data_IF_594234902592
#
_entry.id   IF_594234902592
#
_cell.length_a   1.000
_cell.length_b   1.000
_cell.length_c   1.000
_cell.angle_alpha   90.00
_cell.angle_beta   90.00
_cell.angle_gamma   90.00
#
_symmetry.space_group_name_H-M   'P 1'
#
loop_
_entity.id
_entity.type
_entity.pdbx_description
1 polymer ?
#
# COMPACT_ATOMS: atom_id res chain seq x y z
N UNK A 1 5.05 -3.09 23.64
CA UNK A 1 4.51 -2.94 22.72
C UNK A 1 4.11 -1.48 22.37
N UNK A 2 3.92 -0.83 23.85
CA UNK A 2 3.41 0.89 23.53
C UNK A 2 4.60 1.67 22.56
N UNK A 3 5.88 1.00 22.86
CA UNK A 3 6.70 2.16 22.42
C UNK A 3 6.72 2.00 20.77
N UNK A 4 6.58 1.17 20.39
CA UNK A 4 6.79 0.44 18.71
C UNK A 4 5.64 1.86 18.26
N UNK A 5 4.28 1.44 18.64
CA UNK A 5 3.09 2.29 18.18
C UNK A 5 3.36 3.50 18.27
N UNK A 6 3.99 3.97 19.08
CA UNK A 6 4.29 5.53 19.61
C UNK A 6 5.51 6.25 18.57
N UNK A 7 6.58 5.29 18.42
CA UNK A 7 7.33 5.86 17.01
C UNK A 7 6.40 5.38 15.62
N UNK A 8 5.83 4.73 15.48
CA UNK A 8 5.01 4.67 14.05
C UNK A 8 4.12 5.86 14.33
N UNK A 9 3.20 6.32 14.67
CA UNK A 9 2.47 7.02 14.79
C UNK A 9 3.02 8.45 15.01
N UNK A 10 4.36 8.80 15.73
CA UNK A 10 5.23 10.08 14.94
C UNK A 10 5.83 9.78 14.05
N UNK A 11 6.24 8.91 13.12
CA UNK A 11 6.31 9.03 11.68
C UNK A 11 5.31 9.32 10.94
N UNK A 12 4.20 8.75 11.10
CA UNK A 12 3.02 9.02 10.46
C UNK A 12 2.86 10.82 10.77
N UNK A 13 2.63 11.03 12.13
CA UNK A 13 1.84 12.55 12.12
C UNK A 13 2.80 13.44 11.44
N UNK A 14 4.13 13.39 11.21
CA UNK A 14 5.38 14.13 10.95
C UNK A 14 5.29 14.14 9.40
N UNK A 15 5.49 12.37 8.78
CA UNK A 15 5.04 12.68 6.94
C UNK A 15 4.36 13.56 6.89
N UNK A 16 2.87 13.51 7.51
CA UNK A 16 1.17 13.65 6.95
C UNK A 16 1.95 15.48 7.30
N UNK A 17 2.04 15.76 8.69
CA UNK A 17 2.24 17.23 8.36
C UNK A 17 3.16 18.08 7.24
N UNK A 18 3.97 17.31 7.57
CA UNK A 18 5.35 17.68 6.25
C UNK A 18 4.49 17.51 4.92
N UNK A 19 3.62 16.53 4.70
CA UNK A 19 3.48 16.33 3.05
C UNK A 19 2.44 17.88 3.11
N UNK A 20 1.43 18.03 3.81
CA UNK A 20 0.73 19.26 3.81
C UNK A 20 1.17 20.69 3.58
N UNK A 21 2.46 20.97 4.46
CA UNK A 21 3.86 21.96 3.83
C UNK A 21 3.77 22.06 2.42
N UNK A 22 4.76 21.21 2.15
CA UNK A 22 4.94 20.49 1.05
C UNK A 22 3.83 21.13 -0.52
N UNK A 23 2.38 20.72 -0.05
CA UNK A 23 1.50 20.70 -1.15
C UNK A 23 1.12 22.34 -0.88
N UNK A 24 1.09 22.92 0.49
CA UNK A 24 0.94 24.47 0.64
C UNK A 24 2.17 24.86 -0.06
N UNK A 25 3.26 24.84 0.22
CA UNK A 25 4.08 25.82 -0.29
C UNK A 25 4.42 25.47 -2.26
N UNK A 26 3.71 24.48 -3.00
CA UNK A 26 4.08 24.12 -3.98
C UNK A 26 3.01 24.77 -5.12
N UNK A 27 1.43 25.18 -4.55
CA UNK A 27 0.05 25.39 -5.05
C UNK A 27 0.51 26.94 -5.21
N UNK A 28 -0.35 27.40 -5.90
CA UNK A 28 -0.64 28.86 -6.05
C UNK A 28 -1.37 29.06 -5.17
N UNK A 29 -1.31 30.47 -4.62
CA UNK A 29 -1.44 31.14 -3.44
C UNK A 29 -3.18 31.99 -3.78
N UNK A 30 -3.64 31.99 -4.37
CA UNK A 30 -4.63 32.85 -5.42
C UNK A 30 -5.60 31.98 -5.62
N UNK A 31 -5.73 30.55 -5.85
CA UNK A 31 -6.59 29.58 -6.07
C UNK A 31 -7.34 28.97 -5.05
N UNK A 32 -7.67 28.81 -4.21
CA UNK A 32 -8.82 28.55 -2.63
C UNK A 32 -9.41 27.04 -2.86
N UNK A 33 -9.97 27.03 -4.11
CA UNK A 33 -10.51 25.65 -4.34
C UNK A 33 -9.31 24.72 -5.19
N UNK A 34 -8.35 24.88 -6.05
CA UNK A 34 -7.32 23.90 -5.96
C UNK A 34 -6.72 23.67 -4.23
N UNK A 35 -6.22 24.81 -3.29
CA UNK A 35 -5.59 24.43 -2.79
C UNK A 35 -6.65 23.85 -1.70
N UNK A 36 -7.82 23.89 -1.37
CA UNK A 36 -9.23 23.10 -0.77
C UNK A 36 -8.93 21.21 -0.86
N UNK A 37 -9.08 21.43 -2.30
CA UNK A 37 -9.33 20.09 -3.14
C UNK A 37 -8.19 18.88 -2.88
N UNK A 38 -6.82 20.21 -2.84
CA UNK A 38 -5.39 19.12 -2.96
C UNK A 38 -5.30 18.92 -1.42
N UNK A 39 -5.68 19.80 -0.30
CA UNK A 39 -5.47 19.48 0.82
C UNK A 39 -6.75 18.33 1.08
N UNK A 40 -7.63 18.39 1.10
CA UNK A 40 -8.36 16.73 0.80
C UNK A 40 -7.93 15.47 0.38
N UNK A 41 -7.29 15.27 -0.76
CA UNK A 41 -6.53 14.45 -0.48
C UNK A 41 -5.88 13.35 0.47
N UNK A 42 -5.60 14.40 1.78
CA UNK A 42 -4.71 13.79 2.68
C UNK A 42 -5.33 13.60 3.93
N UNK A 43 -7.03 13.89 3.69
CA UNK A 43 -8.00 13.85 4.81
C UNK A 43 -8.54 12.33 4.91
N UNK A 44 -8.50 12.42 6.37
CA UNK A 44 -8.63 11.34 7.09
C UNK A 44 -7.73 9.68 6.96
N UNK A 45 -5.89 10.32 6.76
CA UNK A 45 -5.23 8.95 6.28
C UNK A 45 -4.85 8.77 7.88
N UNK A 46 -4.31 7.87 7.71
CA UNK A 46 -4.05 6.65 9.10
C UNK A 46 -2.50 6.68 9.23
N UNK A 47 -2.42 5.61 8.02
CA UNK A 47 -1.06 4.75 7.37
C UNK A 47 0.07 5.87 7.18
N UNK A 48 1.29 5.26 7.39
CA UNK A 48 2.39 6.44 6.59
C UNK A 48 3.30 4.95 6.34
N UNK A 49 2.75 3.41 6.13
CA UNK A 49 4.05 2.65 6.01
C UNK A 49 5.10 2.74 4.99
N UNK A 50 5.00 3.16 4.26
CA UNK A 50 5.83 3.34 3.29
C UNK A 50 6.87 4.50 3.72
N UNK A 51 6.49 5.49 4.25
CA UNK A 51 7.32 6.59 5.00
C UNK A 51 8.06 6.00 6.06
N UNK A 52 7.31 4.89 6.64
CA UNK A 52 8.09 4.40 7.82
C UNK A 52 9.22 3.36 7.27
N UNK A 53 8.94 2.62 6.60
CA UNK A 53 9.63 1.23 6.14
C UNK A 53 11.11 2.32 5.30
N UNK A 54 10.85 3.03 4.49
CA UNK A 54 11.66 3.90 3.78
C UNK A 54 12.72 4.44 5.16
N UNK A 55 12.27 5.77 6.21
CA UNK A 55 12.87 6.35 7.43
C UNK A 55 13.69 5.13 7.78
N UNK A 56 12.77 3.65 8.30
CA UNK A 56 13.85 2.92 9.34
C UNK A 56 14.59 1.99 8.34
N UNK A 57 14.68 1.85 7.18
CA UNK A 57 15.30 1.04 6.67
C UNK A 57 17.05 2.28 6.23
N UNK A 58 16.64 3.74 6.24
CA UNK A 58 17.79 4.86 6.57
C UNK A 58 18.44 4.67 7.84
N UNK A 59 17.65 4.62 8.70
CA UNK A 59 18.63 5.03 10.05
C UNK A 59 19.25 3.70 10.73
N UNK A 60 20.42 3.91 10.87
CA UNK A 60 21.28 3.18 11.43
C UNK A 60 20.88 2.78 13.66
N UNK A 61 20.79 4.84 14.10
CA UNK A 61 20.14 4.94 15.13
C UNK A 61 18.59 5.64 15.51
N UNK A 62 17.58 5.78 15.79
CA UNK A 62 16.00 6.33 16.06
C UNK A 62 16.28 7.75 15.50
N UNK A 63 17.32 8.70 15.96
CA UNK A 63 17.60 10.09 16.05
C UNK A 63 18.08 10.41 14.15
N UNK A 64 18.25 9.48 13.27
CA UNK A 64 18.58 9.55 12.24
C UNK A 64 17.53 9.70 11.31
N UNK A 65 15.77 9.41 11.89
CA UNK A 65 15.09 9.53 11.38
C UNK A 65 14.62 11.03 10.66
N UNK A 66 14.94 11.78 11.59
CA UNK A 66 14.53 13.53 11.30
C UNK A 66 15.70 13.68 10.05
N UNK A 67 16.31 13.48 9.52
CA UNK A 67 17.32 13.65 8.23
C UNK A 67 16.92 13.55 7.34
N UNK A 68 15.73 12.58 7.45
CA UNK A 68 15.14 12.41 5.97
C UNK A 68 13.93 12.40 5.89
N UNK A 69 13.22 13.10 6.94
CA UNK A 69 11.71 13.34 6.91
C UNK A 69 10.67 13.80 6.02
N UNK A 70 11.91 15.20 5.07
CA UNK A 70 11.31 15.74 3.95
C UNK A 70 11.03 14.77 2.82
N UNK A 71 11.90 13.95 3.00
CA UNK A 71 12.02 12.43 1.31
C UNK A 71 10.85 12.21 2.02
N UNK A 72 10.87 11.39 3.41
CA UNK A 72 9.78 10.57 3.68
C UNK A 72 8.36 11.06 3.33
N UNK A 73 8.43 12.30 3.73
CA UNK A 73 7.05 13.24 3.42
C UNK A 73 6.54 13.20 1.89
N UNK A 74 7.59 13.75 1.19
CA UNK A 74 7.40 13.12 -0.35
C UNK A 74 6.73 11.92 -1.27
N UNK A 75 7.46 10.56 -0.30
CA UNK A 75 7.14 9.26 -0.46
C UNK A 75 5.77 9.02 0.10
N UNK A 76 5.43 9.89 1.00
CA UNK A 76 3.71 9.98 1.80
C UNK A 76 2.97 10.45 0.77
N UNK A 77 3.40 11.51 0.00
CA UNK A 77 2.68 12.24 -1.31
C UNK A 77 2.45 11.08 -2.58
N UNK A 78 3.45 10.60 -2.88
CA UNK A 78 3.73 9.74 -3.77
C UNK A 78 2.79 8.61 -3.77
N UNK A 79 2.69 7.92 -2.70
CA UNK A 79 1.53 7.23 -1.96
C UNK A 79 0.28 7.40 -1.47
N UNK A 80 -0.15 8.90 -1.71
CA UNK A 80 -1.24 9.18 -1.50
C UNK A 80 -1.69 9.36 -3.23
N UNK A 81 -0.97 9.88 -3.94
CA UNK A 81 -1.11 9.99 -5.43
C UNK A 81 -1.99 8.50 -5.99
N UNK A 82 -1.30 8.05 -5.49
CA UNK A 82 -1.39 6.04 -6.05
C UNK A 82 -3.11 6.14 -5.31
N UNK A 83 -3.16 6.21 -4.38
CA UNK A 83 -4.52 5.50 -3.64
C UNK A 83 -5.88 6.82 -4.03
N UNK A 84 -5.55 8.27 -4.69
CA UNK A 84 -6.42 8.71 -5.71
C UNK A 84 -6.92 7.97 -6.86
N UNK A 85 -5.61 7.44 -7.61
CA UNK A 85 -5.63 6.73 -8.87
C UNK A 85 -6.28 4.96 -8.96
N UNK A 86 -6.38 4.74 -7.76
CA UNK A 86 -6.96 3.28 -7.08
C UNK A 86 -8.32 3.71 -6.89
N UNK A 87 -8.88 4.64 -6.26
CA UNK A 87 -9.96 5.27 -6.10
C UNK A 87 -10.85 5.06 -7.18
N UNK A 88 -10.21 5.55 -8.39
CA UNK A 88 -10.65 5.90 -9.69
C UNK A 88 -11.35 4.81 -10.53
N UNK A 89 -10.26 4.03 -10.47
CA UNK A 89 -10.20 2.60 -10.88
C UNK A 89 -11.27 1.72 -10.48
N UNK A 90 -11.16 1.13 -8.98
CA UNK A 90 -12.31 0.59 -8.05
C UNK A 90 -13.44 1.03 -8.05
N UNK A 91 -13.84 2.52 -8.28
CA UNK A 91 -14.83 2.97 -8.50
C UNK A 91 -15.40 3.40 -7.01
N UNK A 92 -14.51 3.09 -6.45
CA UNK A 92 -14.63 3.69 -4.71
C UNK A 92 -15.66 4.90 -4.02
N UNK A 93 -16.38 4.69 -3.51
CA UNK A 93 -17.35 5.95 -2.91
C UNK A 93 -16.84 6.94 -1.95
N UNK A 94 -15.89 5.72 -1.17
CA UNK A 94 -15.58 6.26 0.16
C UNK A 94 -13.66 5.94 0.22
N UNK A 95 -12.84 6.77 0.78
CA UNK A 95 -11.51 6.81 1.46
C UNK A 95 -11.64 7.24 3.02
N UNK A 96 -11.24 6.16 3.79
CA UNK A 96 -10.46 6.53 4.82
C UNK A 96 -12.04 7.65 5.89
N UNK A 97 -13.13 6.79 5.66
CA UNK A 97 -14.58 7.70 6.08
C UNK A 97 -15.05 8.73 4.82
N UNK A 98 -14.64 9.26 4.43
CA UNK A 98 -14.61 10.34 3.33
C UNK A 98 -14.75 10.27 2.01
N UNK A 99 -16.10 11.22 1.54
CA UNK A 99 -15.80 11.00 -0.42
C UNK A 99 -15.07 10.96 -0.81
N UNK A 100 -14.92 9.83 -1.77
CA UNK A 100 -13.36 9.49 -2.58
C UNK A 100 -12.94 11.29 -3.57
N UNK A 101 -11.95 11.51 -3.83
CA UNK A 101 -11.68 12.77 -4.24
C UNK A 101 -12.44 12.91 -5.98
N UNK A 102 -12.81 11.74 -6.81
CA UNK A 102 -13.58 11.38 -7.99
C UNK A 102 -15.41 11.39 -7.63
N UNK A 103 -15.08 11.17 -6.34
CA UNK A 103 -16.49 11.66 -6.13
C UNK A 103 -16.94 12.79 -5.12
N UNK A 104 -15.99 13.36 -4.97
CA UNK A 104 -16.17 14.99 -4.62
C UNK A 104 -16.14 16.41 -5.60
N UNK A 105 -15.13 15.56 -6.40
CA UNK A 105 -14.76 16.72 -7.30
C UNK A 105 -15.04 16.72 -8.49
N UNK A 106 -15.33 14.69 -8.97
CA UNK A 106 -14.74 14.52 -10.32
C UNK A 106 -14.29 13.99 -10.61
N UNK A 107 -14.17 13.28 -11.91
CA UNK A 107 -12.77 12.28 -12.26
C UNK A 107 -11.55 13.28 -13.31
N UNK A 108 -11.69 14.34 -13.82
CA UNK A 108 -10.72 15.23 -14.73
C UNK A 108 -10.10 15.71 -13.09
N UNK A 109 -10.70 16.39 -12.19
CA UNK A 109 -10.07 16.83 -11.09
C UNK A 109 -9.15 15.94 -10.07
N UNK A 110 -9.60 14.86 -10.01
CA UNK A 110 -9.00 13.99 -9.60
C UNK A 110 -7.43 13.30 -10.07
N UNK A 111 -7.48 12.91 -11.99
CA UNK A 111 -6.52 13.24 -12.43
C UNK A 111 -5.66 13.96 -11.90
N UNK A 112 -6.18 15.27 -11.99
CA UNK A 112 -5.09 16.85 -12.10
C UNK A 112 -4.44 16.85 -10.69
N UNK A 113 -5.58 16.07 -9.45
CA UNK A 113 -4.57 16.32 -8.68
C UNK A 113 -3.71 15.17 -8.14
N UNK A 114 -3.90 13.93 -8.54
CA UNK A 114 -2.83 12.65 -9.07
C UNK A 114 -1.48 13.72 -9.38
N UNK A 115 -1.85 13.89 -10.52
CA UNK A 115 -0.56 14.46 -10.88
C UNK A 115 0.31 15.11 -10.48
N UNK A 116 -0.30 16.25 -9.87
CA UNK A 116 0.73 17.92 -9.44
C UNK A 116 0.55 17.17 -8.00
N UNK A 117 0.00 15.77 -7.38
CA UNK A 117 1.03 15.23 -5.86
C UNK A 117 2.22 14.51 -6.23
N UNK A 118 2.09 14.07 -7.57
CA UNK A 118 3.25 13.31 -7.86
C UNK A 118 4.46 13.80 -8.34
N UNK A 119 3.81 15.05 -9.42
CA UNK A 119 5.05 16.37 -9.42
C UNK A 119 5.82 17.19 -8.06
N UNK A 120 4.92 17.20 -7.27
CA UNK A 120 5.10 17.86 -5.90
C UNK A 120 5.93 16.85 -5.27
N UNK A 121 5.76 15.74 -5.21
CA UNK A 121 7.03 14.46 -4.81
C UNK A 121 7.98 14.39 -5.10
N UNK A 122 8.16 14.34 -6.72
CA UNK A 122 9.15 13.98 -7.41
C UNK A 122 9.92 15.29 -6.81
N UNK A 123 9.74 16.39 -7.34
CA UNK A 123 10.45 17.69 -7.10
C UNK A 123 10.81 17.76 -6.12
N UNK A 124 10.22 17.43 -4.83
CA UNK A 124 11.18 17.41 -3.18
C UNK A 124 11.78 16.65 -3.35
N UNK A 125 11.39 15.36 -3.20
CA UNK A 125 12.61 14.57 -3.82
C UNK A 125 13.93 14.71 -4.10
N UNK A 126 13.79 14.69 -5.34
CA UNK A 126 14.86 15.65 -6.31
C UNK A 126 15.69 17.05 -4.97
N UNK A 127 15.13 17.61 -4.99
CA UNK A 127 15.88 18.91 -4.07
C UNK A 127 16.38 18.46 -2.93
N UNK A 128 15.94 17.56 -1.67
CA UNK A 128 16.12 17.27 -0.69
C UNK A 128 17.52 15.92 -1.26
N UNK A 129 17.44 15.48 -1.88
CA UNK A 129 18.76 14.40 -2.42
C UNK A 129 19.88 15.75 -2.92
N UNK A 130 19.74 16.66 -3.72
CA UNK A 130 20.88 17.72 -3.98
C UNK A 130 21.20 17.98 -2.82
N UNK A 131 20.47 18.60 -1.93
CA UNK A 131 20.76 19.26 -0.59
C UNK A 131 21.53 18.40 0.16
N UNK A 132 21.43 17.16 0.76
CA UNK A 132 21.70 16.28 1.36
C UNK A 132 23.02 15.33 1.01
N UNK A 133 23.65 16.11 -0.48
CA UNK A 133 24.66 15.36 -1.06
C UNK A 133 25.06 13.96 -0.79
N UNK A 134 23.65 13.36 -1.27
CA UNK A 134 24.19 11.49 -0.93
C UNK A 134 24.91 11.43 -2.09
N UNK A 135 25.77 10.50 -1.60
CA UNK A 135 26.70 9.50 -2.81
C UNK A 135 25.86 8.68 -4.06
N UNK A 136 24.56 8.30 -3.39
CA UNK A 136 23.72 7.67 -4.28
C UNK A 136 22.59 8.19 -4.78
N UNK A 137 22.89 9.28 -4.90
CA UNK A 137 21.00 10.20 -5.45
C UNK A 137 20.81 10.31 -6.70
N UNK A 138 21.66 9.77 -7.61
CA UNK A 138 21.31 9.63 -8.71
C UNK A 138 20.31 8.39 -9.09
N UNK A 139 20.92 7.28 -8.64
CA UNK A 139 21.05 5.61 -8.32
C UNK A 139 19.21 5.71 -7.62
N UNK A 140 18.97 6.44 -6.42
CA UNK A 140 17.93 6.60 -5.63
C UNK A 140 16.66 7.57 -6.42
N UNK A 141 17.07 8.44 -7.49
CA UNK A 141 16.13 8.95 -8.66
C UNK A 141 15.55 7.90 -9.34
N UNK A 142 16.80 7.11 -10.11
CA UNK A 142 16.19 6.02 -10.74
C UNK A 142 15.23 4.87 -10.27
N UNK A 143 15.48 4.49 -8.84
CA UNK A 143 15.06 3.58 -8.51
C UNK A 143 13.19 3.87 -8.03
N UNK A 144 13.24 5.42 -7.48
CA UNK A 144 12.02 5.92 -7.23
C UNK A 144 11.14 5.55 -8.57
N UNK A 145 11.61 6.71 -9.90
CA UNK A 145 11.05 6.33 -11.20
C UNK A 145 10.63 5.11 -11.34
N UNK A 146 11.52 4.13 -11.16
CA UNK A 146 11.29 2.56 -11.48
C UNK A 146 9.75 2.38 -10.81
N UNK A 147 10.11 2.72 -9.02
CA UNK A 147 8.94 2.24 -8.59
C UNK A 147 7.67 2.86 -8.51
N UNK A 148 7.33 4.24 -9.33
CA UNK A 148 6.31 4.73 -9.90
C UNK A 148 5.46 3.94 -11.54
N UNK A 149 6.55 3.79 -12.24
CA UNK A 149 6.28 2.83 -13.43
C UNK A 149 6.23 1.72 -12.90
N UNK A 150 6.54 0.83 -12.20
CA UNK A 150 6.29 -0.52 -12.43
C UNK A 150 5.09 -0.71 -11.29
N UNK A 151 4.51 0.32 -10.45
CA UNK A 151 3.39 0.25 -9.70
C UNK A 151 1.92 0.63 -10.40
N UNK A 152 2.08 1.18 -11.94
CA UNK A 152 1.02 1.46 -13.10
C UNK A 152 0.96 0.38 -13.96
N UNK A 153 2.22 -0.76 -14.10
CA UNK A 153 2.09 -1.84 -14.88
C UNK A 153 1.57 -2.88 -13.94
N UNK A 154 1.67 -2.93 -12.29
CA UNK A 154 0.88 -3.77 -11.58
C UNK A 154 -0.68 -3.46 -11.66
N UNK A 155 -0.68 -1.88 -11.73
CA UNK A 155 -2.10 -1.78 -11.56
C UNK A 155 -2.86 -1.74 -13.34
N UNK A 156 -2.36 -1.58 -14.42
CA UNK A 156 -2.71 -2.30 -15.60
C UNK A 156 -3.07 -3.93 -15.97
N UNK A 157 -2.45 -4.65 -15.14
CA UNK A 157 -2.31 -6.03 -15.09
C UNK A 157 -3.57 -6.53 -13.97
N UNK A 158 -4.02 -5.63 -13.25
CA UNK A 158 -4.81 -5.73 -12.15
C UNK A 158 -6.90 -5.43 -12.69
N UNK A 159 -6.21 -3.94 -13.71
CA UNK A 159 -7.63 -3.77 -14.52
C UNK A 159 -7.45 -4.79 -15.36
N UNK A 160 -6.59 -4.92 -16.64
CA UNK A 160 -6.96 -6.13 -17.40
C UNK A 160 -7.52 -7.66 -16.99
N UNK A 161 -7.23 -8.07 -15.37
CA UNK A 161 -7.87 -9.06 -15.22
C UNK A 161 -9.27 -9.18 -14.00
N UNK A 162 -9.97 -7.85 -14.43
CA UNK A 162 -10.96 -7.64 -13.70
C UNK A 162 -12.45 -8.93 -14.41
N UNK A 163 -12.76 -9.36 -13.44
CA UNK A 163 -13.76 -10.52 -13.98
C UNK A 163 -12.97 -11.86 -14.58
N UNK A 164 -11.29 -12.12 -14.59
CA UNK A 164 -10.32 -12.82 -15.43
C UNK A 164 -10.93 -14.06 -14.31
N UNK A 165 -11.76 -15.29 -14.56
CA UNK A 165 -12.36 -16.34 -13.78
C UNK A 165 -11.17 -17.36 -14.09
N UNK A 166 -10.05 -17.46 -15.44
CA UNK A 166 -8.96 -17.96 -15.48
C UNK A 166 -7.42 -17.51 -14.89
N UNK A 167 -7.83 -16.65 -14.35
CA UNK A 167 -6.46 -15.78 -13.17
C UNK A 167 -5.42 -16.78 -12.83
N UNK A 168 -4.57 -17.22 -13.12
CA UNK A 168 -3.24 -18.22 -12.66
C UNK A 168 -2.97 -17.39 -11.13
N UNK A 169 -2.66 -18.32 -10.22
CA UNK A 169 -1.76 -17.63 -8.87
C UNK A 169 -0.54 -16.58 -9.00
N UNK A 170 -0.09 -17.46 -10.04
CA UNK A 170 1.28 -16.71 -10.88
C UNK A 170 0.92 -15.20 -11.51
N UNK A 171 -0.17 -14.99 -11.83
CA UNK A 171 -0.74 -13.77 -12.66
C UNK A 171 -0.96 -12.95 -11.34
N UNK A 172 -1.87 -13.33 -10.14
CA UNK A 172 -1.77 -12.95 -9.21
C UNK A 172 -0.80 -12.32 -8.28
N UNK A 173 -0.02 -13.49 -8.12
CA UNK A 173 1.51 -12.69 -7.71
C UNK A 173 2.43 -11.87 -7.93
N UNK A 174 1.98 -11.86 -9.58
CA UNK A 174 2.74 -10.57 -10.28
C UNK A 174 2.12 -9.78 -10.38
N UNK A 175 0.84 -9.59 -10.07
CA UNK A 175 0.18 -8.51 -9.63
C UNK A 175 0.23 -7.41 -8.61
N UNK A 176 0.78 -8.28 -7.61
CA UNK A 176 0.86 -7.91 -5.96
C UNK A 176 2.31 -7.38 -5.57
N UNK A 177 2.82 -8.17 -6.87
CA UNK A 177 4.48 -7.91 -6.89
C UNK A 177 4.95 -6.45 -7.41
N UNK A 178 4.47 -6.36 -8.14
CA UNK A 178 4.76 -4.82 -9.33
C UNK A 178 4.22 -3.77 -8.16
N UNK A 179 2.93 -4.04 -8.42
CA UNK A 179 1.99 -3.30 -7.71
C UNK A 179 2.31 -2.63 -6.12
N UNK A 180 2.96 -3.38 -5.22
CA UNK A 180 3.15 -3.39 -3.62
C UNK A 180 4.14 -3.97 -2.83
N UNK A 181 4.87 -4.99 -3.45
CA UNK A 181 6.07 -5.92 -3.31
C UNK A 181 7.37 -4.89 -3.53
N UNK A 182 7.48 -4.78 -4.93
CA UNK A 182 8.54 -4.16 -5.37
C UNK A 182 8.66 -2.64 -4.53
N UNK A 183 7.22 -2.19 -4.66
CA UNK A 183 7.24 -0.65 -3.83
C UNK A 183 8.05 -0.59 -3.16
N UNK A 184 7.79 -1.45 -1.62
CA UNK A 184 8.45 -2.10 -0.48
C UNK A 184 9.74 -1.91 -0.45
N UNK A 185 10.02 -2.81 -1.87
CA UNK A 185 11.17 -2.86 -1.82
C UNK A 185 12.50 -1.94 -2.07
N UNK A 186 11.91 -1.38 -2.95
CA UNK A 186 12.95 -0.17 -3.74
C UNK A 186 12.88 0.91 -2.50
N UNK A 187 11.82 1.14 -1.79
CA UNK A 187 11.56 2.15 -1.04
C UNK A 187 12.69 2.18 0.49
N UNK A 188 13.01 0.67 0.98
CA UNK A 188 13.97 -0.08 1.86
C UNK A 188 15.26 0.05 1.27
N UNK A 189 15.07 -0.40 -0.33
CA UNK A 189 16.91 -0.04 -0.69
C UNK A 189 17.09 1.48 -0.75
N UNK A 190 16.12 2.54 -1.38
CA UNK A 190 16.03 3.82 -1.65
C UNK A 190 17.13 4.27 0.34
N UNK A 191 16.19 3.88 1.50
CA UNK A 191 16.78 4.61 2.27
C UNK A 191 18.11 4.01 3.02
N UNK A 192 18.34 2.79 2.83
CA UNK A 192 19.39 1.67 2.78
C UNK A 192 20.90 2.66 2.22
N UNK A 193 20.61 2.44 0.68
CA UNK A 193 21.67 3.46 0.02
C UNK A 193 22.08 5.15 0.47
N UNK A 194 21.06 5.78 1.08
CA UNK A 194 21.50 6.74 1.50
C UNK A 194 21.73 7.17 2.62
N UNK A 195 22.05 6.12 3.22
CA UNK A 195 22.73 5.90 4.57
C UNK A 195 24.18 4.99 4.21
N UNK A 196 24.27 5.24 2.87
CA UNK A 196 25.37 4.02 2.67
C UNK A 196 25.75 3.23 3.80
N UNK A 197 24.74 2.38 3.27
CA UNK A 197 24.97 0.75 4.14
C UNK A 197 25.59 -0.01 2.87
N UNK A 198 26.07 -1.28 4.05
CA UNK A 198 26.69 -2.31 2.52
C UNK A 198 25.98 -3.03 1.65
N UNK A 199 26.21 -3.44 0.86
CA UNK A 199 25.38 -3.58 -0.49
C UNK A 199 24.86 -5.17 0.52
N UNK A 200 24.55 -5.78 1.83
CA UNK A 200 24.44 -7.09 2.32
C UNK A 200 23.53 -6.59 3.39
N UNK A 201 22.96 -5.38 3.78
CA UNK A 201 22.73 -4.87 4.60
C UNK A 201 21.27 -3.82 3.63
N UNK A 202 21.96 -3.60 2.30
CA UNK A 202 20.83 -2.77 1.15
C UNK A 202 19.75 -4.11 0.59
N UNK A 203 20.24 -5.45 0.20
CA UNK A 203 19.62 -6.91 -0.37
C UNK A 203 18.58 -6.86 1.34
N UNK A 204 19.10 -6.78 2.30
CA UNK A 204 18.52 -7.44 3.24
C UNK A 204 17.16 -6.54 3.56
N UNK A 205 17.48 -4.95 3.46
CA UNK A 205 16.71 -4.43 3.69
C UNK A 205 15.60 -4.46 2.86
N UNK A 206 15.95 -4.09 1.30
CA UNK A 206 14.89 -5.21 0.19
C UNK A 206 14.04 -6.14 0.09
N UNK A 207 14.71 -7.16 0.48
CA UNK A 207 14.11 -8.13 0.93
C UNK A 207 13.31 -8.20 1.52
N UNK A 208 13.47 -7.64 3.16
CA UNK A 208 12.20 -7.34 3.69
C UNK A 208 11.38 -6.46 3.52
N UNK A 209 11.32 -5.63 2.87
CA UNK A 209 10.56 -4.69 2.35
C UNK A 209 9.26 -5.35 1.01
N UNK A 210 10.15 -6.13 0.05
CA UNK A 210 9.51 -6.80 -0.94
C UNK A 210 8.10 -8.35 -0.06
N UNK A 211 9.05 -8.74 0.90
CA UNK A 211 7.72 -9.58 1.68
C UNK A 211 7.12 -8.53 2.55
N UNK A 212 7.16 -7.87 3.21
CA UNK A 212 6.39 -6.73 3.97
C UNK A 212 5.15 -6.20 2.98
N UNK A 213 5.44 -5.83 1.80
CA UNK A 213 4.67 -5.50 1.21
C UNK A 213 3.45 -6.52 0.28
N UNK A 214 4.00 -7.54 0.38
CA UNK A 214 3.75 -9.08 -0.62
C UNK A 214 2.73 -9.49 1.20
N UNK A 215 3.08 -9.34 2.20
CA UNK A 215 2.37 -9.79 3.23
C UNK A 215 0.99 -8.87 3.53
N UNK A 216 0.88 -7.67 3.60
CA UNK A 216 0.25 -6.55 3.52
C UNK A 216 -0.75 -6.57 2.58
N UNK A 217 -0.89 -6.93 1.35
CA UNK A 217 -1.30 -7.05 0.50
C UNK A 217 -2.64 -7.69 0.29
N UNK A 218 -2.05 -9.51 0.52
CA UNK A 218 -2.98 -10.55 1.29
C UNK A 218 -3.87 -10.04 2.11
N UNK A 219 -3.16 -9.61 3.10
CA UNK A 219 -4.18 -9.35 4.27
C UNK A 219 -4.79 -8.57 3.90
N UNK A 220 -4.57 -7.43 2.99
CA UNK A 220 -5.81 -6.13 2.47
C UNK A 220 -6.60 -6.61 1.80
N UNK A 221 -6.59 -7.66 0.98
CA UNK A 221 -7.51 -8.50 0.41
C UNK A 221 -8.46 -9.23 0.77
N UNK A 222 -8.01 -9.92 2.32
CA UNK A 222 -8.47 -10.36 3.27
C UNK A 222 -9.61 -9.81 4.20
N UNK A 223 -9.31 -8.35 4.41
CA UNK A 223 -9.89 -7.24 5.32
C UNK A 223 -11.33 -6.96 4.17
N UNK A 224 -11.04 -7.07 3.09
CA UNK A 224 -12.33 -6.73 2.15
C UNK A 224 -13.25 -7.37 2.36
N UNK A 225 -13.40 -8.59 2.94
CA UNK A 225 -13.75 -9.53 2.82
C UNK A 225 -14.57 -10.08 4.51
N UNK A 226 -13.38 -9.49 5.38
CA UNK A 226 -14.01 -10.37 6.87
C UNK A 226 -14.44 -9.28 7.58
N UNK A 227 -13.96 -7.60 7.16
CA UNK A 227 -14.36 -6.65 8.14
C UNK A 227 -15.56 -5.67 7.32
N UNK A 228 -16.43 -5.87 8.55
CA UNK A 228 -17.82 -4.86 8.43
C UNK A 228 -17.65 -3.00 8.06
N UNK A 229 -17.70 -2.38 7.65
CA UNK A 229 -18.10 -1.13 7.02
C UNK A 229 -17.12 -0.14 8.08
N UNK A 230 -18.11 -0.51 9.21
CA UNK A 230 -17.48 0.38 10.72
C UNK A 230 -16.06 0.29 11.00
N UNK A 231 -15.18 -0.58 10.13
CA UNK A 231 -13.94 -0.82 10.77
C UNK A 231 -12.61 -0.47 10.16
N UNK A 232 -13.23 0.05 8.55
CA UNK A 232 -11.97 0.04 7.92
C UNK A 232 -12.50 1.57 6.92
N UNK A 233 -13.53 2.09 7.23
CA UNK A 233 -14.01 3.12 6.39
C UNK A 233 -13.73 3.50 4.85
N UNK A 234 -13.76 2.31 4.42
CA UNK A 234 -14.18 1.44 2.70
C UNK A 234 -15.49 0.48 2.96
N UNK A 235 -15.92 0.49 1.95
CA UNK A 235 -17.17 -0.30 1.22
C UNK A 235 -17.14 -1.75 1.42
N UNK A 236 -17.52 -2.92 2.55
CA UNK A 236 -17.52 -3.82 2.42
C UNK A 236 -17.73 -4.81 1.00
N UNK A 237 -16.49 -5.39 0.66
CA UNK A 237 -16.44 -5.96 -0.29
C UNK A 237 -16.30 -5.51 -1.73
N UNK A 238 -16.21 -4.28 -1.89
CA UNK A 238 -15.45 -3.35 -3.12
C UNK A 238 -15.09 -4.45 -3.70
N UNK A 239 -13.46 -4.88 -3.48
CA UNK A 239 -13.05 -5.74 -4.47
C UNK A 239 -13.83 -7.04 -5.12
N UNK A 240 -14.78 -7.79 -4.52
CA UNK A 240 -15.73 -8.47 -5.17
C UNK A 240 -16.80 -7.92 -6.00
N UNK A 241 -17.73 -6.64 -5.41
CA UNK A 241 -18.09 -5.71 -6.47
C UNK A 241 -17.98 -5.33 -7.78
N UNK A 242 -16.07 -5.02 -7.36
CA UNK A 242 -15.80 -4.36 -8.94
C UNK A 242 -14.98 -5.64 -9.43
N UNK A 243 -15.41 -7.21 -9.09
CA UNK A 243 -15.17 -8.19 -9.96
C UNK A 243 -13.33 -8.62 -9.76
N UNK A 244 -13.01 -7.37 -8.99
CA UNK A 244 -11.41 -7.86 -8.60
C UNK A 244 -10.91 -9.10 -8.55
N UNK A 245 -10.34 -9.85 -9.12
CA UNK A 245 -9.72 -11.08 -8.94
C UNK A 245 -8.46 -11.49 -8.12
N UNK A 246 -8.94 -10.44 -6.67
CA UNK A 246 -8.11 -11.13 -5.01
C UNK A 246 -7.95 -12.84 -5.10
N UNK A 247 -7.12 -13.12 -4.00
CA UNK A 247 -6.62 -13.98 -3.60
C UNK A 247 -7.63 -14.85 -3.03
N UNK A 248 -8.49 -14.60 -1.97
CA UNK A 248 -9.20 -14.92 -1.60
C UNK A 248 -10.40 -15.75 -2.77
N UNK A 249 -11.06 -14.83 -4.03
CA UNK A 249 -12.04 -15.35 -4.50
C UNK A 249 -11.75 -15.96 -5.89
N UNK A 250 -9.88 -15.61 -5.97
CA UNK A 250 -9.28 -16.37 -6.82
C UNK A 250 -8.84 -18.12 -5.72
N UNK A 251 -8.87 -18.24 -5.27
CA UNK A 251 -8.91 -19.46 -4.44
C UNK A 251 -10.06 -20.42 -4.22
N UNK A 252 -11.16 -19.35 -3.71
CA UNK A 252 -12.55 -20.00 -3.57
C UNK A 252 -13.21 -20.91 -5.22
N UNK A 253 -12.72 -20.24 -5.97
CA UNK A 253 -13.11 -20.87 -7.06
C UNK A 253 -12.24 -21.73 -7.59
N UNK A 254 -11.43 -22.24 -7.16
CA UNK A 254 -11.05 -23.56 -6.94
C UNK A 254 -11.25 -24.88 -5.93
N UNK A 255 -11.74 -24.06 -4.83
CA UNK A 255 -11.75 -24.97 -3.57
C UNK A 255 -12.94 -25.13 -3.20
N UNK A 256 -14.26 -24.61 -3.61
CA UNK A 256 -15.59 -24.40 -3.34
C UNK A 256 -16.00 -25.64 -3.52
N UNK A 257 -17.22 -25.93 -3.11
CA UNK A 257 -17.98 -26.88 -3.80
C UNK A 257 -18.66 -26.43 -4.64
N UNK A 258 -18.75 -27.62 -5.33
CA UNK A 258 -19.50 -27.07 -7.07
C UNK A 258 -20.67 -26.22 -6.76
N UNK A 259 -21.55 -26.40 -5.87
CA UNK A 259 -22.96 -25.00 -5.71
C UNK A 259 -22.28 -23.36 -5.69
N UNK A 260 -21.22 -23.93 -4.78
CA UNK A 260 -20.79 -21.94 -4.42
C UNK A 260 -19.79 -21.68 -5.51
N UNK A 261 -19.07 -22.79 -5.91
CA UNK A 261 -18.17 -22.39 -7.11
C UNK A 261 -18.85 -21.69 -8.70
N UNK A 262 -19.83 -22.59 -8.90
CA UNK A 262 -20.67 -22.12 -9.90
C UNK A 262 -21.33 -20.62 -9.72
N UNK A 263 -21.45 -20.77 -8.22
CA UNK A 263 -22.51 -19.44 -7.71
C UNK A 263 -21.25 -18.10 -8.48
N UNK A 264 -20.40 -18.54 -7.17
CA UNK A 264 -19.23 -17.14 -7.26
C UNK A 264 -18.54 -17.00 -8.77
N UNK A 265 -18.56 -18.45 -10.20
CA UNK A 265 -18.14 -18.11 -11.19
C UNK A 265 -19.29 -17.23 -11.61
N UNK A 266 -20.70 -17.41 -11.09
CA UNK A 266 -21.48 -16.26 -12.02
C UNK A 266 -21.85 -15.03 -11.73
N UNK A 267 -21.47 -14.71 -10.22
CA UNK A 267 -21.25 -13.47 -9.42
C UNK A 267 -19.99 -12.38 -10.21
N UNK A 268 -19.23 -13.07 -10.38
CA UNK A 268 -17.56 -12.58 -10.64
C UNK A 268 -17.75 -12.59 -12.11
N UNK A 269 -18.27 -13.09 -13.10
CA UNK A 269 -18.80 -12.96 -14.66
C UNK A 269 -19.61 -11.62 -15.05
N UNK A 270 -20.46 -11.63 -14.05
CA UNK A 270 -21.33 -11.03 -14.22
C UNK A 270 -21.71 -9.17 -14.02
N UNK A 271 -21.34 -8.43 -15.04
CA UNK A 271 -21.66 -6.81 -14.43
C UNK A 271 -22.62 -6.47 -13.78
N UNK A 272 -23.79 -6.95 -13.79
CA UNK A 272 -24.77 -6.73 -13.38
C UNK A 272 -24.84 -7.10 -12.02
N UNK A 273 -23.94 -8.02 -11.22
CA UNK A 273 -23.60 -8.55 -10.16
C UNK A 273 -23.47 -7.44 -9.14
N UNK A 274 -24.49 -6.85 -8.56
CA UNK A 274 -24.45 -5.84 -7.68
C UNK A 274 -24.46 -6.08 -6.18
N UNK A 275 -24.66 -5.50 -5.34
CA UNK A 275 -24.40 -5.63 -3.87
C UNK A 275 -25.41 -6.68 -3.13
N UNK A 276 -26.73 -6.47 -3.85
CA UNK A 276 -27.65 -7.69 -3.40
C UNK A 276 -27.06 -9.61 -3.04
N UNK A 277 -26.32 -10.03 -3.64
CA UNK A 277 -25.50 -11.08 -3.45
C UNK A 277 -24.10 -10.86 -2.75
N UNK A 278 -23.78 -9.78 -2.66
CA UNK A 278 -22.65 -10.03 -1.84
C UNK A 278 -22.50 -10.34 -0.62
N UNK A 279 -23.44 -11.20 -0.01
CA UNK A 279 -22.85 -11.39 1.62
C UNK A 279 -23.20 -13.32 0.97
N UNK A 280 -23.70 -13.35 -0.47
CA UNK A 280 -23.58 -14.66 -0.63
C UNK A 280 -22.57 -15.33 -0.92
N UNK A 281 -21.95 -14.03 -1.98
CA UNK A 281 -20.60 -15.00 -2.66
C UNK A 281 -19.46 -14.51 -1.58
N UNK A 282 -19.53 -13.70 -0.24
CA UNK A 282 -18.35 -13.60 0.80
C UNK A 282 -19.01 -15.46 1.34
N UNK A 283 -20.03 -15.25 1.83
CA UNK A 283 -20.40 -16.49 2.45
C UNK A 283 -19.81 -17.58 1.63
N UNK A 284 -19.71 -17.86 0.66
CA UNK A 284 -19.26 -18.73 -0.57
C UNK A 284 -17.94 -18.71 -0.22
N UNK A 285 -16.88 -17.69 -0.17
CA UNK A 285 -15.50 -17.51 0.33
C UNK A 285 -15.27 -18.53 1.27
N UNK A 286 -15.82 -17.91 2.72
CA UNK A 286 -15.41 -18.56 3.72
C UNK A 286 -15.67 -19.98 3.88
N UNK A 287 -16.87 -20.18 3.05
CA UNK A 287 -17.01 -21.91 3.27
C UNK A 287 -16.03 -22.61 2.90
N UNK A 288 -15.48 -22.11 1.55
CA UNK A 288 -14.32 -22.78 0.75
C UNK A 288 -12.97 -23.04 1.07
N UNK A 289 -13.01 -22.37 2.41
CA UNK A 289 -11.82 -22.37 3.22
C UNK A 289 -10.49 -21.45 2.66
N UNK A 290 -10.85 -20.71 1.76
CA UNK A 290 -9.68 -19.64 1.11
C UNK A 290 -9.12 -18.75 2.05
N UNK A 291 -10.05 -18.28 2.79
CA UNK A 291 -9.14 -17.25 3.78
C UNK A 291 -7.77 -17.75 4.85
N UNK A 292 -8.52 -19.73 4.69
CA UNK A 292 -6.80 -20.16 5.71
C UNK A 292 -5.62 -20.24 4.61
N UNK A 293 -6.23 -20.14 3.41
CA UNK A 293 -4.93 -20.49 2.89
C UNK A 293 -4.61 -19.09 2.39
N UNK A 294 -4.88 -17.76 2.53
CA UNK A 294 -4.65 -16.55 2.07
C UNK A 294 -3.80 -16.57 3.83
N UNK A 295 -4.43 -16.64 4.63
CA UNK A 295 -3.38 -16.73 6.29
C UNK A 295 -2.17 -17.21 6.21
N UNK A 296 -2.10 -18.43 5.59
CA UNK A 296 -1.08 -19.14 5.34
C UNK A 296 0.32 -18.33 4.07
N UNK A 297 -0.45 -17.84 3.22
CA UNK A 297 0.30 -17.15 2.45
C UNK A 297 0.82 -15.85 3.07
N UNK A 298 0.47 -15.31 3.61
CA UNK A 298 0.48 -13.57 4.79
C UNK A 298 1.46 -14.06 5.66
N UNK A 299 1.62 -15.02 6.20
CA UNK A 299 2.36 -15.61 7.53
C UNK A 299 3.49 -16.29 6.82
N UNK A 300 3.56 -16.91 5.49
CA UNK A 300 5.04 -17.69 4.47
C UNK A 300 5.93 -16.03 4.94
N UNK A 301 4.94 -14.68 3.98
CA UNK A 301 5.99 -13.41 3.23
C UNK A 301 5.83 -12.82 4.81
N UNK A 302 5.81 -12.71 5.56
CA UNK A 302 6.04 -12.10 7.06
C UNK A 302 6.91 -12.85 7.99
N UNK A 303 7.62 -14.49 8.09
CA UNK A 303 7.87 -15.13 8.38
C UNK A 303 9.63 -14.99 7.41
N UNK A 304 9.34 -14.51 5.82
CA UNK A 304 10.91 -13.83 4.68
C UNK A 304 10.47 -12.67 5.08
N UNK A 305 10.13 -11.81 5.76
CA UNK A 305 10.52 -10.50 5.97
C UNK A 305 11.40 -10.56 7.18
N UNK A 306 10.58 -11.13 8.17
CA UNK A 306 11.53 -11.19 9.91
C UNK A 306 12.56 -12.16 9.46
N UNK A 307 12.93 -12.90 8.88
CA UNK A 307 14.07 -13.99 8.22
C UNK A 307 15.25 -12.67 7.79
N UNK A 308 15.04 -11.65 6.78
CA UNK A 308 15.99 -11.05 5.69
C UNK A 308 16.30 -9.86 7.44
N UNK A 309 15.42 -9.60 8.34
CA UNK A 309 16.14 -9.03 9.37
C UNK A 309 16.64 -9.28 10.44
N UNK A 310 16.94 -10.73 10.11
CA UNK A 310 17.99 -11.65 11.26
C UNK A 310 19.35 -11.35 10.81
N UNK A 311 19.87 -10.72 9.35
CA UNK A 311 20.82 -10.99 9.17
C UNK A 311 21.74 -9.47 9.59
N UNK A 312 20.59 -8.23 10.03
CA UNK A 312 21.36 -7.41 9.96
C UNK A 312 21.58 -7.45 11.67
N UNK A 313 22.13 -6.06 12.56
CA UNK A 313 22.22 -5.54 13.70
C UNK A 313 21.43 -5.57 14.18
N UNK A 314 20.95 -6.00 15.52
CA UNK A 314 19.53 -5.82 16.12
C UNK A 314 19.55 -4.00 16.92
N UNK A 315 19.55 -3.59 15.57
CA UNK A 315 19.49 -2.27 16.41
C UNK A 315 17.87 -1.78 16.60
N UNK A 316 17.88 -0.30 17.61
CA UNK A 316 16.29 0.00 17.73
C UNK A 316 15.30 0.32 15.68
N UNK A 317 16.49 0.93 15.18
CA UNK A 317 15.69 0.63 13.51
C UNK A 317 15.14 -0.48 13.18
N UNK A 318 15.99 -1.58 13.55
CA UNK A 318 15.22 -3.02 12.80
C UNK A 318 14.79 -3.84 13.43
N UNK A 319 14.28 -3.49 14.77
CA UNK A 319 13.66 -4.10 15.82
C UNK A 319 11.90 -3.03 15.40
N UNK A 320 12.14 -1.78 15.12
CA UNK A 320 10.58 -1.04 14.62
C UNK A 320 10.36 -1.68 13.18
N UNK A 321 10.84 -2.07 12.10
CA UNK A 321 10.71 -2.71 10.92
C UNK A 321 10.18 -4.34 11.39
N UNK A 322 11.15 -4.98 12.26
CA UNK A 322 10.30 -6.32 12.67
C UNK A 322 9.02 -6.16 13.20
N UNK A 323 8.67 -5.28 14.12
CA UNK A 323 7.46 -4.81 14.58
C UNK A 323 6.37 -5.00 13.46
N UNK A 324 6.61 -4.17 12.95
CA UNK A 324 5.84 -3.58 11.80
C UNK A 324 4.94 -4.68 10.82
N UNK A 325 6.23 -6.15 10.38
CA UNK A 325 5.67 -6.99 10.30
C UNK A 325 4.38 -8.11 10.84
N UNK A 326 5.27 -7.84 12.30
CA UNK A 326 4.43 -9.00 13.53
C UNK A 326 3.15 -7.72 13.67
N UNK A 327 3.00 -6.90 13.38
CA UNK A 327 1.67 -6.25 14.10
C UNK A 327 0.69 -5.90 12.85
N UNK A 328 0.57 -6.50 11.74
CA UNK A 328 0.46 -6.60 9.98
C UNK A 328 -0.93 -7.50 10.29
N UNK A 329 -0.54 -8.84 10.87
CA UNK A 329 -1.80 -9.71 10.98
C UNK A 329 -2.75 -9.70 11.71
N UNK A 330 -2.10 -8.68 13.28
CA UNK A 330 -2.51 -9.17 14.64
C UNK A 330 -3.56 -7.21 14.52
N UNK A 331 -3.63 -6.76 13.60
CA UNK A 331 -4.14 -5.43 13.75
C UNK A 331 -5.50 -5.54 13.26
N UNK A 332 -5.23 -6.57 12.09
CA UNK A 332 -5.89 -6.91 10.97
C UNK A 332 -7.34 -8.47 11.26
N UNK A 333 -7.08 -8.58 12.69
CA UNK A 333 -8.24 -9.55 13.06
C UNK A 333 -7.85 -11.17 12.48
N UNK A 334 -6.75 -10.93 12.15
CA UNK A 334 -6.07 -12.51 11.04
C UNK A 334 -5.81 -13.91 12.65
N UNK A 335 -5.69 -13.00 13.81
CA UNK A 335 -5.29 -13.93 14.19
C UNK A 335 -6.51 -14.67 15.05
N UNK A 336 -7.80 -14.88 15.19
CA UNK A 336 -8.71 -15.27 16.04
C UNK A 336 -9.69 -16.19 15.35
N UNK A 337 -8.92 -16.26 13.67
CA UNK A 337 -9.27 -17.61 12.80
C UNK A 337 -8.34 -18.77 12.75
#
# INVERSE_FOLDING_TARGET
MNDHMSAFRRAFRQAHATSKKILRQQLPRDDAYLREMMMSTLRGQVTADYAFVFQYAFCRRETDAAKVDRLAAALHLLQSSAFVTDDIFDRSDLRYGHAALHKAYGVSYAIIATELMQSAALRTISQELQRGRFRDALRVMEILNRVVFDLYVGQYLDVRNTGNLNMTRRQYDRVIALGVGQYFAQLAECGALLANKTASEVASLSGYGYHYGMALFITDDMVDIINMPADTGKSYGCDLVNRRMRLPALLALRQAGRRDALFLRRYLSDESSGRGDLRKAVRAIERSGALAECKKAAHRHVTQSLSALRRLPQTVPVRRLAWLSQTLLRAQGVHEM
#
